data_IF_105975551541
#
_entry.id   IF_105975551541
#
_cell.length_a   1.000
_cell.length_b   1.000
_cell.length_c   1.000
_cell.angle_alpha   90.00
_cell.angle_beta   90.00
_cell.angle_gamma   90.00
#
_symmetry.space_group_name_H-M   'P 1'
#
loop_
_entity.id
_entity.type
_entity.pdbx_description
1 polymer ?
#
# COMPACT_ATOMS: atom_id res chain seq x y z
N UNK A 1 2.48 2.51 9.54
CA UNK A 1 1.57 2.47 10.74
C UNK A 1 -0.32 2.26 10.80
N UNK A 2 -0.82 2.21 10.81
CA UNK A 2 -2.44 2.18 11.45
C UNK A 2 -2.69 1.23 10.32
N UNK A 3 -2.50 -0.05 9.95
CA UNK A 3 -2.53 -1.23 8.35
C UNK A 3 -3.69 -2.07 9.21
N UNK A 4 -4.88 -2.11 8.44
CA UNK A 4 -5.75 -2.65 8.58
C UNK A 4 -6.27 -3.74 7.63
N UNK A 5 -6.60 -4.88 8.25
CA UNK A 5 -7.06 -6.10 7.02
C UNK A 5 -8.20 -6.28 7.79
N UNK A 6 -9.12 -6.16 6.59
CA UNK A 6 -10.49 -6.09 6.56
C UNK A 6 -11.47 -7.30 5.95
N UNK A 7 -10.57 -8.05 5.32
CA UNK A 7 -10.96 -9.25 4.45
C UNK A 7 -10.31 -10.20 3.89
N UNK A 8 -10.53 -11.84 4.41
CA UNK A 8 -9.67 -12.87 3.43
C UNK A 8 -9.55 -12.42 2.16
N UNK A 9 -8.35 -12.56 1.69
CA UNK A 9 -8.05 -12.73 0.01
C UNK A 9 -7.66 -14.28 -0.12
N UNK A 10 -7.94 -14.95 -1.35
CA UNK A 10 -7.76 -16.02 -1.34
C UNK A 10 -7.17 -16.29 -2.73
N UNK A 11 -6.07 -17.73 -3.22
CA UNK A 11 -5.79 -17.84 -4.47
C UNK A 11 -6.71 -17.73 -5.67
N UNK A 12 -6.84 -16.56 -6.89
CA UNK A 12 -7.81 -16.61 -7.92
C UNK A 12 -8.23 -14.82 -7.77
N UNK A 13 -8.02 -14.51 -6.79
CA UNK A 13 -7.85 -12.93 -6.56
C UNK A 13 -7.17 -12.45 -7.45
N UNK A 14 -7.43 -10.89 -7.91
CA UNK A 14 -6.75 -10.14 -8.23
C UNK A 14 -6.72 -8.90 -7.42
N UNK A 15 -6.16 -8.90 -7.04
CA UNK A 15 -5.37 -6.98 -5.89
C UNK A 15 -5.23 -6.03 -6.64
N UNK A 16 -5.92 -5.22 -6.72
CA UNK A 16 -5.60 -3.37 -7.43
C UNK A 16 -5.27 -3.05 -5.89
N UNK A 17 -4.15 -2.23 -6.22
CA UNK A 17 -3.13 -1.76 -5.25
C UNK A 17 -3.34 0.06 -5.82
N UNK A 18 -4.06 0.56 -4.82
CA UNK A 18 -4.47 2.02 -5.07
C UNK A 18 -3.13 2.69 -4.44
N UNK A 19 -2.40 3.33 -4.71
CA UNK A 19 -1.17 3.93 -4.01
C UNK A 19 -0.89 5.60 -3.92
N UNK A 20 -1.04 6.34 -2.65
CA UNK A 20 -1.15 7.73 -3.04
C UNK A 20 -0.27 8.33 -1.87
N UNK A 21 1.19 8.86 -2.08
CA UNK A 21 1.84 10.22 -1.61
C UNK A 21 1.17 10.81 -0.65
N UNK A 22 1.41 10.44 0.83
CA UNK A 22 0.96 11.39 2.09
C UNK A 22 1.75 12.53 1.89
N UNK A 23 2.87 12.84 1.52
CA UNK A 23 3.95 13.76 1.42
C UNK A 23 5.25 13.08 0.66
N UNK A 24 5.31 14.78 -0.43
CA UNK A 24 6.13 14.62 -1.19
C UNK A 24 8.10 14.01 -0.84
N UNK A 25 8.37 12.88 -1.59
CA UNK A 25 9.70 12.00 -0.94
C UNK A 25 10.61 13.06 -0.81
N UNK A 26 11.15 12.69 0.22
CA UNK A 26 12.51 13.32 1.29
C UNK A 26 13.51 12.47 1.35
N UNK A 27 15.04 12.73 0.66
CA UNK A 27 16.18 12.15 0.90
C UNK A 27 16.23 10.37 0.79
N UNK A 28 15.34 10.50 -0.39
CA UNK A 28 15.18 9.09 -0.82
C UNK A 28 13.65 7.81 0.56
N UNK A 29 13.18 8.90 1.26
CA UNK A 29 12.13 8.03 1.83
C UNK A 29 10.83 8.41 1.51
N UNK A 30 9.99 7.77 1.46
CA UNK A 30 8.84 7.82 0.60
C UNK A 30 7.96 7.70 1.60
N UNK A 31 6.89 8.13 2.27
CA UNK A 31 5.63 8.38 3.28
C UNK A 31 4.34 8.14 1.91
N UNK A 32 3.71 6.70 2.30
CA UNK A 32 1.84 6.71 0.81
C UNK A 32 1.37 5.85 2.30
N UNK A 33 0.13 6.21 1.68
CA UNK A 33 -1.29 5.20 2.21
C UNK A 33 -1.69 4.51 0.87
N UNK A 34 -1.67 3.37 1.42
CA UNK A 34 -2.12 2.31 0.50
C UNK A 34 -3.55 1.75 0.62
N UNK A 35 -4.11 1.30 -0.42
CA UNK A 35 -5.19 0.15 -0.07
C UNK A 35 -5.12 -0.74 -1.17
N UNK A 36 -5.79 -1.62 -1.04
CA UNK A 36 -5.98 -3.27 -1.52
C UNK A 36 -7.35 -3.19 -1.96
N UNK A 37 -7.70 -3.63 -2.75
CA UNK A 37 -9.08 -3.84 -3.24
C UNK A 37 -8.99 -5.03 -4.24
N UNK A 38 -10.45 -6.01 -3.79
CA UNK A 38 -10.43 -7.10 -4.52
C UNK A 38 -11.82 -7.10 -5.16
N UNK A 39 -12.29 -6.69 -6.77
CA UNK A 39 -13.46 -6.49 -7.06
C UNK A 39 -13.54 -4.76 -6.25
N UNK A 40 -14.71 -4.45 -5.96
CA UNK A 40 -15.03 -3.36 -5.26
C UNK A 40 -14.54 -3.59 -4.13
N UNK A 41 -14.27 -4.26 -3.50
CA UNK A 41 -14.22 -4.41 -1.81
C UNK A 41 -12.88 -4.19 -1.38
N UNK A 42 -12.66 -2.84 -0.50
CA UNK A 42 -11.48 -2.67 0.09
C UNK A 42 -11.33 -3.63 1.38
N UNK A 43 -9.55 -4.53 0.61
CA UNK A 43 -9.55 -5.91 1.59
C UNK A 43 -8.42 -5.25 2.46
N UNK A 44 -7.56 -4.13 2.46
CA UNK A 44 -6.27 -4.09 3.08
C UNK A 44 -6.53 -2.38 3.29
N UNK A 45 -5.86 -1.93 3.89
CA UNK A 45 -5.62 -0.20 4.23
C UNK A 45 -4.72 -0.13 4.85
N UNK A 46 -3.91 1.08 4.62
CA UNK A 46 -2.62 1.72 5.95
C UNK A 46 -1.57 2.55 5.55
N UNK A 47 -0.76 3.09 6.18
CA UNK A 47 -0.28 3.78 6.49
C UNK A 47 1.07 3.35 6.19
N UNK A 48 2.27 3.53 4.76
CA UNK A 48 3.86 2.68 5.02
C UNK A 48 4.79 4.26 5.12
N UNK A 49 5.75 3.52 4.88
CA UNK A 49 7.22 4.13 4.71
C UNK A 49 8.17 3.30 4.35
N UNK A 50 8.56 3.66 3.27
CA UNK A 50 9.25 3.34 2.23
C UNK A 50 10.87 4.16 1.99
N UNK A 51 12.10 3.15 1.85
CA UNK A 51 13.78 3.75 1.40
C UNK A 51 13.52 3.77 0.03
N UNK A 52 13.96 4.16 -0.86
CA UNK A 52 14.45 4.15 -2.31
C UNK A 52 15.84 4.10 -2.40
N UNK A 53 16.28 2.90 -2.25
CA UNK A 53 18.37 2.78 -2.73
C UNK A 53 18.31 2.12 -3.80
N UNK A 54 19.10 2.60 -4.41
CA UNK A 54 20.16 1.86 -5.09
C UNK A 54 20.76 0.37 -5.13
N UNK A 55 20.18 -0.06 -6.07
CA UNK A 55 20.15 -1.69 -6.56
C UNK A 55 21.91 -1.78 -6.76
N UNK A 56 22.81 -2.35 -6.18
CA UNK A 56 24.14 -2.87 -6.23
C UNK A 56 24.20 -3.27 -7.64
#
# INVERSE_FOLDING_TARGET
>A
DKLKFKQKVVPGDTIILKMELTEPMRRGIVSMYGQAFVGNNLVVEGEMTAQVIKNK
#
